data_IF_058985801510
#
_entry.id   IF_058985801510
#
_cell.length_a   1.000
_cell.length_b   1.000
_cell.length_c   1.000
_cell.angle_alpha   90.00
_cell.angle_beta   90.00
_cell.angle_gamma   90.00
#
_symmetry.space_group_name_H-M   'P 1'
#
loop_
_entity.id
_entity.type
_entity.pdbx_description
1 polymer ?
#
# COMPACT_ATOMS: atom_id res chain seq x y z
N UNK A 1 14.50 -4.21 -20.39
CA UNK A 1 13.29 -3.00 -20.20
C UNK A 1 13.38 -3.26 -18.18
N UNK A 2 13.75 -2.36 -17.80
CA UNK A 2 12.87 -2.47 -16.18
C UNK A 2 13.16 -0.91 -15.64
N UNK A 3 13.61 0.12 -16.63
CA UNK A 3 13.81 1.43 -16.26
C UNK A 3 12.77 2.23 -15.83
N UNK A 4 11.67 2.14 -15.91
CA UNK A 4 10.62 3.17 -15.11
C UNK A 4 9.22 2.53 -15.39
N UNK A 5 9.21 1.64 -14.86
CA UNK A 5 7.57 0.92 -15.01
C UNK A 5 7.49 0.41 -13.64
N UNK A 6 6.25 1.23 -13.10
CA UNK A 6 5.13 0.28 -11.67
C UNK A 6 4.90 -0.83 -11.70
N UNK A 7 5.49 -1.59 -10.71
CA UNK A 7 4.72 -2.64 -10.32
C UNK A 7 3.63 -2.60 -9.15
N UNK A 8 2.88 -3.35 -9.03
CA UNK A 8 1.68 -3.69 -8.16
C UNK A 8 2.19 -5.15 -7.35
N UNK A 9 1.94 -4.66 -6.12
CA UNK A 9 2.03 -6.10 -5.41
C UNK A 9 0.61 -6.09 -4.48
N UNK A 10 -0.36 -7.04 -4.65
CA UNK A 10 -1.89 -6.84 -3.86
C UNK A 10 -1.46 -7.71 -2.65
N UNK A 11 -1.13 -7.73 -1.51
CA UNK A 11 -1.08 -8.63 -0.19
C UNK A 11 -2.50 -8.81 0.73
N UNK A 12 -3.09 -10.12 0.58
CA UNK A 12 -4.80 -9.92 1.59
C UNK A 12 -3.55 -9.90 2.76
N UNK A 13 -4.71 -9.01 3.58
CA UNK A 13 -4.49 -9.19 4.99
C UNK A 13 -6.03 -9.35 6.10
N UNK A 14 -5.62 -9.85 7.15
CA UNK A 14 -7.01 -10.05 7.88
C UNK A 14 -7.74 -9.21 8.40
N UNK A 15 -6.63 -7.89 8.87
CA UNK A 15 -7.50 -6.72 9.12
C UNK A 15 -6.94 -5.47 8.51
N UNK A 16 -7.82 -4.60 8.00
CA UNK A 16 -7.26 -3.88 7.00
C UNK A 16 -6.70 -2.71 8.04
N UNK A 17 -7.74 -2.32 9.62
CA UNK A 17 -6.65 -1.20 10.40
C UNK A 17 -5.72 -1.37 10.48
N UNK A 18 -5.41 -2.91 11.29
CA UNK A 18 -3.69 -2.99 11.60
C UNK A 18 -3.18 -3.46 10.93
N UNK A 19 -3.12 -3.91 9.37
CA UNK A 19 -2.32 -3.36 8.72
C UNK A 19 -2.00 -1.80 8.11
N UNK A 20 -2.99 -1.02 7.85
CA UNK A 20 -2.87 0.87 7.58
C UNK A 20 -1.87 0.98 8.84
N UNK A 21 -2.05 0.70 9.62
CA UNK A 21 -0.87 1.69 10.83
C UNK A 21 0.13 1.04 10.66
N UNK A 22 0.63 -0.27 10.40
CA UNK A 22 2.01 -0.88 10.09
C UNK A 22 2.37 -0.35 9.16
N UNK A 23 1.90 -0.17 7.70
CA UNK A 23 2.33 0.41 6.59
C UNK A 23 2.61 1.67 6.75
N UNK A 24 1.59 2.93 7.29
CA UNK A 24 2.18 4.28 7.88
C UNK A 24 2.64 4.46 8.91
N UNK A 25 2.75 3.58 10.37
CA UNK A 25 3.31 3.81 11.50
C UNK A 25 4.82 3.05 11.18
N UNK A 26 5.15 1.81 10.46
CA UNK A 26 6.12 1.59 10.54
C UNK A 26 6.85 1.65 9.27
N UNK A 27 6.64 1.76 8.30
CA UNK A 27 7.01 1.52 7.11
C UNK A 27 7.08 2.72 6.56
N UNK A 28 6.22 3.90 7.20
CA UNK A 28 6.19 5.13 6.51
C UNK A 28 5.93 5.74 5.08
N UNK A 29 5.05 4.34 4.50
CA UNK A 29 4.53 4.52 3.21
C UNK A 29 3.12 5.87 3.17
N UNK A 30 3.07 6.26 1.96
CA UNK A 30 1.55 6.78 1.78
C UNK A 30 0.54 6.42 1.18
N UNK A 31 0.16 6.23 1.83
CA UNK A 31 -1.80 6.14 1.09
C UNK A 31 -2.00 7.14 -0.33
N UNK A 32 -2.05 6.29 -1.36
CA UNK A 32 -2.32 7.05 -2.41
C UNK A 32 -3.73 6.52 -2.94
N UNK A 33 -4.44 5.53 -2.48
CA UNK A 33 -5.72 5.28 -3.11
C UNK A 33 -6.47 4.40 -1.71
N UNK A 34 -8.16 4.40 -2.18
CA UNK A 34 -9.09 3.59 -1.10
C UNK A 34 -10.09 3.01 -1.85
N UNK A 35 -9.79 2.11 -1.75
CA UNK A 35 -11.19 1.30 -2.64
C UNK A 35 -12.30 1.09 -1.64
N UNK A 36 -13.35 2.07 -1.46
CA UNK A 36 -14.45 1.78 -0.14
C UNK A 36 -14.11 1.17 1.31
N UNK A 37 -12.84 0.86 1.57
CA UNK A 37 -12.54 0.33 3.13
C UNK A 37 -12.34 -0.98 2.47
N UNK A 38 -12.14 -1.99 1.59
CA UNK A 38 -12.15 -2.84 0.81
C UNK A 38 -10.14 -3.10 0.51
N UNK A 39 -9.86 -2.47 0.40
CA UNK A 39 -8.31 -2.06 -0.40
C UNK A 39 -7.81 -0.72 -0.23
N UNK A 40 -6.83 -1.09 0.11
CA UNK A 40 -5.55 0.64 0.46
C UNK A 40 -4.42 0.62 -0.40
N UNK A 41 -4.32 1.43 -1.45
CA UNK A 41 -2.99 1.59 -1.43
C UNK A 41 -1.66 2.41 -0.99
N UNK A 42 -0.60 1.95 -1.14
CA UNK A 42 0.68 2.67 -0.74
C UNK A 42 1.89 2.59 -1.87
N UNK A 43 1.63 3.97 -1.85
CA UNK A 43 2.99 3.95 -2.28
C UNK A 43 4.73 3.86 -2.06
N UNK A 44 5.42 3.08 -2.58
CA UNK A 44 6.88 3.10 -2.03
C UNK A 44 7.70 3.64 -3.48
N UNK A 45 8.44 4.16 -3.35
CA UNK A 45 9.37 5.14 -4.00
C UNK A 45 8.66 5.88 -4.63
N UNK A 46 9.34 6.89 -6.09
CA UNK A 46 9.04 8.44 -6.78
C UNK A 46 8.58 7.76 -7.74
#
# INVERSE_FOLDING_TARGET
MLANSNATANLAVKDLAKAKAFYEGTLGLKQVHDEGGELIVYKSGD
#
